data_IF_811329055135
#
_entry.id   IF_811329055135
#
_cell.length_a   1.000
_cell.length_b   1.000
_cell.length_c   1.000
_cell.angle_alpha   90.00
_cell.angle_beta   90.00
_cell.angle_gamma   90.00
#
_symmetry.space_group_name_H-M   'P 1'
#
loop_
_entity.id
_entity.type
_entity.pdbx_description
1 polymer ?
#
# COMPACT_ATOMS: atom_id res chain seq x y z
N UNK A 1 -50.22 -7.20 -40.70
CA UNK A 1 -49.98 -7.13 -39.55
C UNK A 1 -48.52 -7.86 -39.79
N UNK A 2 -47.77 -8.80 -40.50
CA UNK A 2 -46.25 -9.29 -40.63
C UNK A 2 -45.54 -8.11 -39.98
N UNK A 3 -45.29 -7.14 -40.39
CA UNK A 3 -44.70 -6.35 -40.33
C UNK A 3 -44.47 -5.67 -38.47
N UNK A 4 -45.70 -5.36 -37.98
CA UNK A 4 -45.99 -4.92 -36.61
C UNK A 4 -45.50 -6.58 -35.76
N UNK A 5 -45.47 -7.41 -35.69
CA UNK A 5 -45.41 -8.73 -35.13
C UNK A 5 -43.52 -8.88 -35.24
N UNK A 6 -42.92 -8.74 -36.56
CA UNK A 6 -41.32 -8.30 -36.78
C UNK A 6 -40.78 -7.18 -35.50
N UNK A 7 -41.33 -5.90 -35.93
CA UNK A 7 -41.09 -4.86 -35.26
C UNK A 7 -41.37 -5.48 -33.65
N UNK A 8 -41.88 -5.91 -32.81
CA UNK A 8 -42.50 -6.17 -31.88
C UNK A 8 -41.26 -7.21 -31.13
N UNK A 9 -40.96 -8.12 -32.26
CA UNK A 9 -39.72 -8.97 -31.93
C UNK A 9 -38.38 -8.53 -31.70
N UNK A 10 -38.46 -7.84 -32.83
CA UNK A 10 -37.32 -6.85 -32.74
C UNK A 10 -36.84 -5.75 -31.57
N UNK A 11 -37.93 -5.20 -31.24
CA UNK A 11 -37.54 -4.46 -30.46
C UNK A 11 -37.92 -5.12 -28.68
N UNK A 12 -38.25 -6.29 -28.42
CA UNK A 12 -37.97 -7.12 -27.10
C UNK A 12 -36.30 -7.80 -27.57
N UNK A 13 -36.35 -8.24 -28.50
CA UNK A 13 -34.75 -8.53 -28.53
C UNK A 13 -33.69 -7.30 -28.56
N UNK A 14 -33.78 -6.49 -28.66
CA UNK A 14 -32.72 -4.83 -28.61
C UNK A 14 -33.03 -4.67 -26.81
N UNK A 15 -34.36 -4.91 -26.31
CA UNK A 15 -34.22 -4.79 -24.74
C UNK A 15 -33.77 -5.62 -23.64
N UNK A 16 -33.35 -7.06 -24.51
CA UNK A 16 -33.09 -8.00 -23.84
C UNK A 16 -31.16 -7.85 -23.73
N UNK A 17 -31.35 -7.66 -25.00
CA UNK A 17 -29.38 -7.19 -25.38
C UNK A 17 -29.06 -6.09 -24.45
N UNK A 18 -29.81 -4.99 -24.31
CA UNK A 18 -29.48 -3.92 -23.83
C UNK A 18 -29.30 -3.96 -22.08
N UNK A 19 -30.18 -4.89 -21.33
CA UNK A 19 -30.18 -5.61 -20.16
C UNK A 19 -28.98 -6.56 -19.78
N UNK A 20 -28.55 -7.36 -20.81
CA UNK A 20 -27.31 -7.74 -21.09
C UNK A 20 -26.47 -7.13 -20.97
N UNK A 21 -25.77 -6.13 -22.13
CA UNK A 21 -25.13 -5.36 -22.00
C UNK A 21 -24.97 -4.39 -20.53
N UNK A 22 -25.89 -4.06 -19.97
CA UNK A 22 -25.97 -3.51 -19.02
C UNK A 22 -25.23 -4.20 -17.47
N UNK A 23 -25.44 -5.56 -17.72
CA UNK A 23 -25.33 -6.45 -16.39
C UNK A 23 -23.81 -6.68 -16.65
N UNK A 24 -23.47 -7.11 -18.48
CA UNK A 24 -22.18 -6.89 -18.48
C UNK A 24 -20.93 -6.11 -17.85
N UNK A 25 -21.41 -5.00 -18.50
CA UNK A 25 -20.70 -3.77 -17.90
C UNK A 25 -20.61 -3.36 -16.21
N UNK A 26 -21.61 -3.69 -15.78
CA UNK A 26 -21.79 -3.49 -14.46
C UNK A 26 -20.47 -4.63 -13.41
N UNK A 27 -20.87 -5.62 -14.01
CA UNK A 27 -20.09 -6.96 -13.71
C UNK A 27 -18.31 -6.56 -14.10
N UNK A 28 -18.21 -6.31 -14.97
CA UNK A 28 -16.56 -6.02 -15.11
C UNK A 28 -16.28 -4.58 -14.40
N UNK A 29 -17.25 -3.58 -13.89
CA UNK A 29 -16.90 -2.19 -13.18
C UNK A 29 -16.72 -2.59 -11.93
N UNK A 30 -17.37 -3.57 -11.45
CA UNK A 30 -17.69 -4.55 -9.93
C UNK A 30 -16.23 -5.12 -9.66
N UNK A 31 -15.68 -5.76 -10.83
CA UNK A 31 -14.46 -6.43 -10.61
C UNK A 31 -12.84 -5.62 -10.70
N UNK A 32 -12.75 -4.27 -11.58
CA UNK A 32 -12.49 -3.39 -11.65
C UNK A 32 -11.85 -2.53 -10.51
N UNK A 33 -13.38 -2.50 -10.09
CA UNK A 33 -13.24 -1.93 -8.32
C UNK A 33 -12.76 -2.49 -7.21
N UNK A 34 -12.89 -3.87 -7.24
CA UNK A 34 -12.57 -4.92 -6.51
C UNK A 34 -10.70 -4.79 -6.53
N UNK A 35 -10.48 -4.95 -8.02
CA UNK A 35 -8.94 -5.44 -8.29
C UNK A 35 -7.86 -4.00 -7.72
N UNK A 36 -9.13 -2.97 -7.84
CA UNK A 36 -8.21 -0.91 -7.66
C UNK A 36 -8.29 -1.25 -6.29
N UNK A 37 -9.26 -1.34 -5.06
CA UNK A 37 -9.16 -1.44 -3.92
C UNK A 37 -7.99 -2.31 -3.56
N UNK A 38 -8.00 -3.42 -3.72
CA UNK A 38 -6.90 -4.72 -3.52
C UNK A 38 -5.85 -4.14 -3.77
N UNK A 39 -5.12 -3.77 -4.23
CA UNK A 39 -3.65 -2.49 -4.68
C UNK A 39 -3.97 -1.25 -3.98
N UNK A 40 -4.73 -1.04 -3.12
CA UNK A 40 -4.64 0.25 -2.82
C UNK A 40 -4.03 0.14 -1.46
N UNK A 41 -5.16 -0.88 -0.98
CA UNK A 41 -4.61 -1.60 0.58
C UNK A 41 -3.03 -2.27 0.33
N UNK A 42 -2.63 -2.80 -1.02
CA UNK A 42 -1.21 -3.57 -0.63
C UNK A 42 -0.33 -2.13 -0.29
N UNK A 43 -0.93 -1.14 -1.12
CA UNK A 43 0.38 -0.08 -1.35
C UNK A 43 0.07 0.48 0.13
N UNK A 44 -0.94 0.54 1.17
CA UNK A 44 -1.19 0.89 2.28
C UNK A 44 0.37 0.37 3.02
N UNK A 45 -0.25 -1.11 3.33
CA UNK A 45 0.40 -2.14 3.56
C UNK A 45 1.91 -1.53 3.48
N UNK A 46 2.22 -1.77 2.32
CA UNK A 46 3.94 -1.49 2.15
C UNK A 46 4.52 -0.14 2.42
N UNK A 47 3.39 0.98 2.35
CA UNK A 47 3.78 2.14 3.03
C UNK A 47 3.95 2.32 4.69
N UNK A 48 3.28 1.10 4.92
CA UNK A 48 3.41 1.08 6.77
C UNK A 48 4.79 0.22 7.19
N UNK A 49 4.80 -0.53 6.11
CA UNK A 49 5.74 -1.17 6.35
C UNK A 49 7.35 -0.72 6.56
N UNK A 50 7.20 0.15 5.31
CA UNK A 50 8.55 1.39 4.92
C UNK A 50 8.62 2.15 5.81
N UNK A 51 7.65 2.99 6.63
CA UNK A 51 7.59 3.76 7.71
C UNK A 51 7.90 3.04 9.27
N UNK A 52 7.66 1.81 9.46
CA UNK A 52 8.45 0.92 10.55
C UNK A 52 9.55 0.66 10.01
N UNK A 53 10.33 0.14 9.27
CA UNK A 53 11.14 -0.07 8.97
C UNK A 53 12.29 1.36 9.08
N UNK A 54 12.06 2.46 8.48
CA UNK A 54 12.46 3.62 8.62
C UNK A 54 12.74 3.89 10.32
N UNK A 55 11.77 3.96 10.78
CA UNK A 55 11.38 3.81 12.60
C UNK A 55 12.22 3.00 13.11
N UNK A 56 12.39 1.89 12.92
CA UNK A 56 14.16 0.69 13.08
C UNK A 56 14.69 0.86 12.59
N UNK A 57 15.42 1.35 12.00
CA UNK A 57 16.62 1.99 11.23
C UNK A 57 16.79 3.02 12.13
N UNK A 58 16.22 4.21 12.39
CA UNK A 58 16.47 5.04 13.10
C UNK A 58 16.91 5.18 14.40
N UNK A 59 15.53 3.93 14.86
CA UNK A 59 16.71 3.33 16.52
C UNK A 59 17.53 2.87 16.54
N UNK A 60 17.81 2.05 15.16
CA UNK A 60 19.45 1.57 14.99
C UNK A 60 20.79 2.42 15.12
N UNK A 61 20.62 3.40 14.19
CA UNK A 61 21.53 4.24 14.14
C UNK A 61 21.68 5.38 14.96
N UNK A 62 20.28 5.69 16.14
CA UNK A 62 20.54 6.40 17.08
C UNK A 62 21.73 6.30 17.69
N UNK A 63 22.51 7.52 18.04
CA UNK A 63 23.79 7.33 18.83
C UNK A 63 24.10 6.56 19.63
N UNK A 64 23.03 6.95 20.71
CA UNK A 64 22.63 5.71 21.88
C UNK A 64 22.97 4.85 21.96
N UNK A 65 22.17 3.70 20.91
CA UNK A 65 22.62 2.51 20.84
C UNK A 65 23.76 1.85 20.84
N UNK A 66 24.90 2.73 19.77
CA UNK A 66 26.00 2.20 19.43
C UNK A 66 26.87 2.78 20.93
N UNK A 67 26.69 4.00 21.62
CA UNK A 67 26.85 4.15 22.55
C UNK A 67 27.30 3.39 23.61
N UNK A 68 26.03 2.95 23.74
CA UNK A 68 25.25 1.61 24.75
C UNK A 68 25.96 0.33 24.54
N UNK A 69 26.09 0.06 22.83
CA UNK A 69 27.18 -1.27 22.98
C UNK A 69 28.73 -0.78 22.68
N UNK A 70 28.73 0.21 22.88
CA UNK A 70 30.10 0.79 22.55
C UNK A 70 30.94 0.17 24.36
N UNK A 71 30.14 1.03 25.41
CA UNK A 71 29.96 0.95 26.41
C UNK A 71 30.44 -0.44 27.44
N UNK A 72 29.00 -1.24 27.34
CA UNK A 72 28.64 -2.37 27.56
C UNK A 72 29.20 -3.59 26.90
N UNK A 73 29.33 -3.36 26.00
CA UNK A 73 30.22 -5.15 25.06
C UNK A 73 31.69 -4.67 24.99
N UNK A 74 31.97 -3.40 24.53
CA UNK A 74 33.41 -3.23 24.30
C UNK A 74 33.88 -2.20 25.43
N UNK A 75 33.41 -2.02 26.82
CA UNK A 75 33.62 -1.73 28.22
C UNK A 75 34.52 -0.45 27.29
N UNK A 76 34.14 0.28 26.70
CA UNK A 76 34.76 1.25 26.57
C UNK A 76 34.25 2.33 27.71
N UNK A 77 35.41 3.31 28.50
CA UNK A 77 34.77 4.39 28.92
C UNK A 77 34.33 5.60 28.53
N UNK A 78 33.74 5.82 29.20
CA UNK A 78 33.16 7.44 28.83
C UNK A 78 34.09 8.49 29.06
N UNK A 79 34.84 9.02 28.07
CA UNK A 79 35.60 9.96 27.92
C UNK A 79 35.24 11.44 28.54
N UNK A 80 35.70 11.82 29.44
CA UNK A 80 35.25 13.19 29.68
C UNK A 80 36.22 14.48 29.06
N UNK A 81 35.35 15.09 28.17
CA UNK A 81 35.95 16.27 27.54
C UNK A 81 36.93 16.75 28.35
N UNK A 82 37.02 17.02 29.31
CA UNK A 82 38.06 17.53 30.26
C UNK A 82 39.33 16.63 30.37
N UNK A 83 39.42 15.79 29.71
CA UNK A 83 40.62 14.78 29.77
C UNK A 83 41.69 14.88 28.62
N UNK A 84 40.43 15.51 27.37
CA UNK A 84 41.09 15.43 26.21
C UNK A 84 42.09 16.67 25.99
N UNK A 85 41.91 17.42 26.53
CA UNK A 85 42.46 19.08 26.78
C UNK A 85 44.35 18.63 27.55
N UNK A 86 44.30 17.43 27.87
CA UNK A 86 45.57 16.99 28.35
C UNK A 86 46.67 16.54 27.05
N UNK A 87 45.81 16.32 26.21
CA UNK A 87 46.80 15.42 24.86
C UNK A 87 46.98 16.37 23.87
N UNK A 88 46.90 17.51 23.73
CA UNK A 88 47.02 18.71 23.33
C UNK A 88 48.19 19.89 22.98
#
# INVERSE_FOLDING_TARGET
>A
MKKRFLFFILFVFIQISLIFLHIHKNSLFVKESYRNQKLENQKKDLSTLKDRLLEELYEIKSQKNVKKFAQDELKMQKLNLNQVKRLG
#
